data_IF_741654395444
#
_entry.id   IF_741654395444
#
_cell.length_a   1.000
_cell.length_b   1.000
_cell.length_c   1.000
_cell.angle_alpha   90.00
_cell.angle_beta   90.00
_cell.angle_gamma   90.00
#
_symmetry.space_group_name_H-M   'P 1'
#
loop_
_entity.id
_entity.type
_entity.pdbx_description
1 polymer ?
#
# COMPACT_ATOMS: atom_id res chain seq x y z
N UNK A 1 -9.74 17.90 26.40
CA UNK A 1 -8.19 17.62 25.76
C UNK A 1 -8.83 17.82 24.02
N UNK A 2 -8.02 18.66 23.14
CA UNK A 2 -8.83 18.26 21.57
C UNK A 2 -8.45 16.90 20.94
N UNK A 3 -9.46 16.24 20.50
CA UNK A 3 -8.93 14.87 20.04
C UNK A 3 -7.85 14.92 18.76
N UNK A 4 -6.66 13.98 18.37
CA UNK A 4 -5.99 14.21 17.31
C UNK A 4 -6.79 14.15 16.09
N UNK A 5 -6.57 14.91 15.37
CA UNK A 5 -6.89 15.74 14.02
C UNK A 5 -6.35 15.32 12.96
N UNK A 6 -6.56 15.74 11.48
CA UNK A 6 -5.83 15.25 10.19
C UNK A 6 -4.50 16.11 10.20
N UNK A 7 -5.55 17.34 10.41
CA UNK A 7 -4.09 18.62 9.98
C UNK A 7 -2.98 18.36 11.38
N UNK A 8 -3.76 18.13 12.49
CA UNK A 8 -2.42 17.95 13.36
C UNK A 8 -1.12 16.99 12.92
N UNK A 9 -1.85 15.38 12.32
CA UNK A 9 -1.05 14.13 12.00
C UNK A 9 -0.02 15.20 10.68
N UNK A 10 -0.79 15.88 10.03
CA UNK A 10 0.15 16.21 8.94
C UNK A 10 1.06 17.70 9.37
N UNK A 11 1.25 18.20 10.37
CA UNK A 11 1.94 19.13 10.89
C UNK A 11 3.23 18.58 11.54
N UNK A 12 2.83 17.30 12.44
CA UNK A 12 3.89 16.47 13.01
C UNK A 12 4.87 16.18 12.03
N UNK A 13 3.92 15.07 10.93
CA UNK A 13 4.64 14.42 9.72
C UNK A 13 5.66 15.69 9.15
N UNK A 14 4.99 16.42 8.51
CA UNK A 14 5.75 17.94 8.24
C UNK A 14 7.03 18.00 9.26
N UNK A 15 6.69 18.41 10.18
CA UNK A 15 7.87 19.33 10.86
C UNK A 15 9.10 18.05 10.96
N UNK A 16 8.81 16.91 11.16
CA UNK A 16 9.51 15.97 11.03
C UNK A 16 10.33 15.37 10.13
N UNK A 17 9.37 15.64 8.95
CA UNK A 17 9.93 14.83 7.46
C UNK A 17 9.84 16.00 6.58
N UNK A 18 10.45 17.11 6.69
CA UNK A 18 10.06 18.32 5.67
C UNK A 18 9.64 18.03 3.96
N UNK A 19 10.74 17.22 3.49
CA UNK A 19 10.63 16.62 2.55
C UNK A 19 10.22 15.53 1.73
N UNK A 20 9.70 14.59 2.73
CA UNK A 20 9.20 13.28 2.41
C UNK A 20 7.59 13.19 2.08
N UNK A 21 6.66 14.46 2.15
CA UNK A 21 5.56 14.54 1.82
C UNK A 21 5.63 14.93 0.12
N UNK A 22 5.06 14.20 -0.91
CA UNK A 22 4.48 14.71 -2.00
C UNK A 22 3.63 15.49 -2.13
N UNK A 23 2.35 14.86 -1.63
CA UNK A 23 1.00 15.07 -2.23
C UNK A 23 -0.09 14.82 -0.53
N UNK A 24 -0.45 15.73 -0.73
CA UNK A 24 -1.80 15.66 0.62
C UNK A 24 -2.86 15.84 0.03
N UNK A 25 -4.12 14.99 0.35
CA UNK A 25 -5.63 14.71 -0.30
C UNK A 25 -6.34 14.48 0.76
N UNK A 26 -7.68 14.46 1.47
CA UNK A 26 -8.29 13.94 2.15
C UNK A 26 -9.89 13.77 1.65
N UNK A 27 -9.60 12.64 0.59
CA UNK A 27 -10.59 12.04 -0.40
C UNK A 27 -12.04 11.51 1.02
N UNK A 28 -12.82 11.57 0.91
CA UNK A 28 -14.03 11.36 2.02
C UNK A 28 -13.64 11.47 3.80
N UNK A 29 -12.90 12.69 3.95
CA UNK A 29 -12.33 12.74 5.11
C UNK A 29 -10.91 11.74 6.11
N UNK A 30 -10.70 11.40 4.88
CA UNK A 30 -9.27 10.23 5.33
C UNK A 30 -8.25 10.88 4.36
N UNK A 31 -7.04 11.56 5.60
CA UNK A 31 -5.93 12.05 5.08
C UNK A 31 -5.42 11.05 4.71
N UNK A 32 -4.85 11.70 3.43
CA UNK A 32 -3.95 10.60 2.43
C UNK A 32 -2.87 11.41 2.14
N UNK A 33 -1.63 10.42 2.34
CA UNK A 33 -0.10 11.33 2.00
C UNK A 33 0.31 10.31 0.93
N UNK A 34 0.94 11.01 -0.13
CA UNK A 34 1.79 10.42 -1.19
C UNK A 34 3.15 10.82 -0.62
N UNK A 35 4.32 9.89 -0.19
CA UNK A 35 5.40 9.83 0.67
C UNK A 35 6.59 9.34 -0.64
N UNK A 36 7.69 9.74 -0.89
CA UNK A 36 8.75 9.44 -1.23
C UNK A 36 9.06 8.09 -0.93
N UNK A 37 9.32 6.80 -1.80
CA UNK A 37 9.61 5.56 -1.24
C UNK A 37 10.62 4.87 0.33
N UNK A 38 11.59 6.08 -0.33
CA UNK A 38 12.76 5.67 1.25
C UNK A 38 11.90 6.33 2.05
N UNK A 39 10.92 7.28 2.91
CA UNK A 39 10.70 8.17 3.69
C UNK A 39 9.24 7.39 4.13
N UNK A 40 9.06 5.93 3.61
CA UNK A 40 6.91 5.11 3.91
C UNK A 40 7.91 4.75 5.33
N UNK A 41 8.67 3.96 5.49
CA UNK A 41 9.09 3.29 6.45
C UNK A 41 9.37 4.21 7.61
N UNK A 42 10.15 5.55 8.01
CA UNK A 42 10.78 6.24 9.27
C UNK A 42 9.34 6.75 9.24
N UNK A 43 8.54 7.32 7.93
CA UNK A 43 7.26 8.30 8.44
C UNK A 43 6.12 7.15 9.59
N UNK A 44 5.99 5.64 9.34
CA UNK A 44 5.31 4.78 9.72
C UNK A 44 5.85 4.46 10.93
N UNK A 45 6.89 4.30 10.89
CA UNK A 45 7.63 4.08 12.18
C UNK A 45 7.39 5.24 13.21
N UNK A 46 7.59 6.59 12.59
CA UNK A 46 7.05 8.00 13.72
C UNK A 46 6.01 7.81 13.86
N UNK A 47 4.55 7.39 13.18
CA UNK A 47 3.19 7.50 13.10
C UNK A 47 3.34 6.67 14.44
N UNK A 48 3.85 5.47 14.45
CA UNK A 48 3.49 4.68 15.23
C UNK A 48 4.19 4.27 17.19
N UNK A 49 5.39 5.05 16.89
CA UNK A 49 6.18 5.01 18.13
C UNK A 49 6.29 6.38 19.09
N UNK A 50 5.12 7.52 18.22
CA UNK A 50 5.32 8.64 18.90
C UNK A 50 3.69 8.75 20.11
N UNK A 51 3.82 8.38 21.10
CA UNK A 51 2.64 8.37 21.84
C UNK A 51 1.49 9.10 21.86
N UNK A 52 1.62 10.24 21.10
CA UNK A 52 0.56 11.20 20.83
C UNK A 52 -0.28 10.46 19.39
N UNK A 53 0.57 10.28 18.57
CA UNK A 53 0.37 9.77 17.78
C UNK A 53 -0.83 8.06 17.47
N UNK A 54 0.23 7.51 17.86
CA UNK A 54 -0.11 5.82 18.34
C UNK A 54 -0.73 4.99 17.37
N UNK A 55 -0.43 5.23 16.19
CA UNK A 55 -0.69 4.35 14.70
C UNK A 55 -0.22 3.01 14.63
N UNK A 56 -0.56 2.59 15.60
CA UNK A 56 -0.12 0.82 15.65
C UNK A 56 -0.80 -0.51 15.21
N UNK A 57 -1.72 0.22 14.62
CA UNK A 57 -2.07 -0.81 13.48
C UNK A 57 -2.31 -0.54 12.05
N UNK A 58 -2.01 -1.28 11.26
CA UNK A 58 -1.78 -1.59 10.26
C UNK A 58 -2.97 -2.23 9.75
N UNK A 59 -3.96 -1.69 9.41
CA UNK A 59 -5.35 -2.07 8.83
C UNK A 59 -5.27 -2.88 7.68
N UNK A 60 -4.30 -2.34 6.46
CA UNK A 60 -4.55 -2.58 4.81
C UNK A 60 -3.12 -2.60 4.65
N UNK A 61 -2.78 -3.26 3.72
CA UNK A 61 -1.33 -2.91 2.95
C UNK A 61 -1.94 -3.59 1.36
N UNK A 62 -1.74 -2.98 0.32
CA UNK A 62 -1.79 -3.07 -0.99
C UNK A 62 -1.70 -2.85 -2.09
N UNK A 63 -0.91 -3.28 -3.11
CA UNK A 63 0.05 -3.16 -4.52
C UNK A 63 -1.42 -2.07 -5.31
N UNK A 64 -1.14 -1.40 -6.16
CA UNK A 64 -1.82 -0.69 -7.29
C UNK A 64 -1.00 -0.44 -8.26
N UNK A 65 -1.67 -0.83 -9.76
CA UNK A 65 -1.20 -0.93 -11.13
C UNK A 65 -1.69 0.31 -11.53
N UNK A 66 -0.97 1.26 -12.41
CA UNK A 66 -1.56 2.29 -13.24
C UNK A 66 -0.39 2.44 -14.32
N UNK A 67 -0.89 1.26 -15.66
CA UNK A 67 0.14 1.52 -16.50
C UNK A 67 0.28 2.70 -17.54
N UNK A 68 -0.48 3.60 -17.43
CA UNK A 68 -0.44 4.90 -17.88
C UNK A 68 0.30 6.16 -17.14
N UNK A 69 0.63 6.00 -16.00
CA UNK A 69 1.30 6.93 -15.34
C UNK A 69 2.61 6.49 -14.91
N UNK A 70 3.63 6.84 -16.31
CA UNK A 70 5.32 6.89 -16.54
C UNK A 70 5.94 7.35 -15.24
N UNK A 71 6.63 6.05 -14.89
CA UNK A 71 7.65 5.79 -13.86
C UNK A 71 6.75 6.18 -12.69
N UNK A 72 5.79 5.75 -12.93
CA UNK A 72 4.87 5.70 -11.49
C UNK A 72 3.97 4.27 -11.64
N UNK A 73 4.24 3.82 -12.28
CA UNK A 73 3.03 2.59 -12.98
C UNK A 73 2.83 1.47 -11.83
N UNK A 74 3.80 1.61 -10.70
CA UNK A 74 3.55 0.26 -9.40
C UNK A 74 3.12 1.60 -8.36
N UNK A 75 2.68 1.14 -7.21
CA UNK A 75 2.22 1.82 -6.21
C UNK A 75 2.25 0.30 -5.05
N UNK A 76 2.84 1.01 -3.81
CA UNK A 76 2.15 0.42 -2.53
C UNK A 76 1.35 1.48 -1.88
N UNK A 77 -0.05 1.31 -1.23
CA UNK A 77 -1.22 1.74 -0.11
C UNK A 77 -0.93 1.12 1.09
N UNK A 78 -0.66 1.91 2.66
CA UNK A 78 -0.68 1.29 3.63
C UNK A 78 -1.96 2.13 4.02
N UNK A 79 -2.36 1.61 4.96
CA UNK A 79 -3.96 1.97 6.11
C UNK A 79 -3.41 1.74 6.97
N UNK A 80 -3.08 3.06 8.22
CA UNK A 80 -2.54 3.26 9.26
C UNK A 80 -3.65 3.20 10.16
N UNK A 81 -4.14 2.81 11.48
CA UNK A 81 -5.24 3.31 12.36
C UNK A 81 -4.59 3.54 14.06
N UNK A 82 -4.71 4.96 14.56
CA UNK A 82 -4.38 4.83 15.48
C UNK A 82 -5.69 4.56 16.36
N UNK A 83 -5.54 3.57 17.46
CA UNK A 83 -7.06 2.84 17.84
C UNK A 83 -7.95 3.99 19.05
N UNK A 84 -6.62 4.23 19.90
CA UNK A 84 -6.70 4.95 21.23
C UNK A 84 -7.04 6.52 20.41
N UNK A 85 -7.19 7.02 19.03
CA UNK A 85 -7.89 8.29 18.76
C UNK A 85 -8.73 8.64 18.04
N UNK A 86 -9.18 6.87 17.20
CA UNK A 86 -9.62 6.67 16.49
C UNK A 86 -9.52 7.88 15.35
N UNK A 87 -8.13 8.11 14.77
CA UNK A 87 -7.76 8.91 13.32
C UNK A 87 -7.04 7.57 12.36
N UNK A 88 -7.72 7.64 10.95
CA UNK A 88 -6.84 6.69 9.97
C UNK A 88 -5.92 8.04 9.34
N UNK A 89 -4.74 6.93 8.63
CA UNK A 89 -4.07 7.64 7.47
C UNK A 89 -4.28 6.71 6.27
N UNK A 90 -3.82 6.99 5.18
CA UNK A 90 -3.37 6.39 3.89
C UNK A 90 -2.36 7.06 3.51
N UNK A 91 -1.26 6.13 3.17
CA UNK A 91 0.20 6.24 2.66
C UNK A 91 0.33 5.57 1.30
N UNK A 92 0.61 6.46 0.37
CA UNK A 92 0.87 6.03 -1.26
C UNK A 92 2.28 6.16 -1.28
N UNK A 93 2.80 5.45 -2.40
CA UNK A 93 3.85 5.62 -2.43
C UNK A 93 3.71 4.68 -4.12
N UNK A 94 4.68 5.39 -4.83
CA UNK A 94 4.57 5.10 -6.38
C UNK A 94 6.16 5.03 -7.09
N UNK A 95 6.45 4.06 -7.87
CA UNK A 95 7.68 3.83 -8.67
C UNK A 95 7.48 2.84 -9.75
N UNK A 96 8.82 2.95 -10.72
CA UNK A 96 8.50 2.50 -12.12
C UNK A 96 8.20 0.61 -11.74
N UNK A 97 7.59 0.25 -12.86
CA UNK A 97 7.78 -1.21 -12.86
C UNK A 97 8.67 -1.83 -13.05
N UNK A 98 9.85 -1.33 -14.11
CA UNK A 98 11.18 -1.79 -14.06
C UNK A 98 11.46 -2.14 -12.70
N UNK A 99 11.58 -1.67 -11.68
CA UNK A 99 12.58 -1.91 -10.35
C UNK A 99 11.34 -1.90 -9.29
N UNK A 100 10.49 -2.49 -8.85
CA UNK A 100 9.55 -2.81 -8.49
C UNK A 100 9.95 -3.24 -7.08
N UNK A 101 10.67 -2.46 -6.27
CA UNK A 101 10.79 -2.95 -4.74
C UNK A 101 10.44 -1.74 -4.34
N UNK A 102 10.29 -2.39 -2.49
CA UNK A 102 10.32 -1.51 -1.53
C UNK A 102 10.47 -2.10 -0.19
N UNK A 103 11.00 -1.62 0.69
CA UNK A 103 11.66 -2.22 2.19
C UNK A 103 10.52 -2.44 2.31
N UNK A 104 10.48 -3.67 3.40
CA UNK A 104 9.36 -4.26 3.94
C UNK A 104 9.20 -3.84 5.48
N UNK A 105 7.74 -3.66 5.56
CA UNK A 105 7.09 -3.28 7.09
C UNK A 105 6.81 -3.93 8.23
N UNK A 106 7.13 -5.80 7.83
CA UNK A 106 7.05 -6.77 8.19
C UNK A 106 7.96 -6.40 9.99
N UNK A 107 8.96 -5.60 9.94
CA UNK A 107 9.98 -5.04 11.44
C UNK A 107 8.82 -3.94 11.96
N UNK A 108 8.21 -3.29 11.55
CA UNK A 108 7.08 -2.59 11.98
C UNK A 108 6.32 -2.99 13.06
N UNK A 109 5.39 -3.96 11.33
CA UNK A 109 3.87 -4.45 12.02
C UNK A 109 3.77 -5.87 11.75
N UNK A 110 3.57 -6.78 12.24
CA UNK A 110 3.75 -8.37 11.92
C UNK A 110 2.65 -8.26 10.96
N UNK A 111 1.81 -7.89 10.86
CA UNK A 111 0.38 -7.99 9.75
C UNK A 111 1.13 -7.86 8.64
N UNK A 112 1.96 -6.79 7.82
CA UNK A 112 2.80 -6.91 6.73
C UNK A 112 3.19 -8.17 6.28
N UNK A 113 4.00 -9.08 7.03
CA UNK A 113 4.15 -10.42 6.76
C UNK A 113 3.16 -10.54 5.50
N UNK A 114 1.95 -11.10 5.54
CA UNK A 114 1.38 -12.00 4.71
C UNK A 114 0.42 -10.23 3.48
N UNK A 115 0.26 -9.43 4.29
CA UNK A 115 -0.18 -8.35 2.83
C UNK A 115 0.91 -8.28 2.02
N UNK A 116 2.20 -8.14 2.66
CA UNK A 116 3.61 -7.85 1.06
C UNK A 116 3.27 -9.48 0.67
N UNK A 117 3.45 -10.82 1.48
CA UNK A 117 3.47 -11.39 0.11
C UNK A 117 2.21 -11.72 -0.83
N UNK A 118 1.21 -10.95 -0.70
CA UNK A 118 -0.47 -10.72 -1.15
C UNK A 118 0.32 -10.06 -2.42
N UNK A 119 0.34 -8.62 -2.12
CA UNK A 119 1.25 -7.64 -3.09
C UNK A 119 2.05 -8.40 -3.67
N UNK A 120 2.82 -8.86 -3.61
CA UNK A 120 4.25 -9.66 -4.39
C UNK A 120 3.14 -10.21 -5.30
N UNK A 121 2.96 -11.48 -4.66
CA UNK A 121 2.20 -12.58 -5.51
C UNK A 121 1.42 -11.53 -6.10
N UNK A 122 0.49 -11.15 -6.59
CA UNK A 122 -0.84 -10.43 -7.39
C UNK A 122 0.41 -9.17 -8.18
N UNK A 123 1.23 -8.70 -7.85
CA UNK A 123 1.49 -7.47 -8.60
C UNK A 123 3.29 -7.36 -9.07
N UNK A 124 4.20 -8.63 -8.29
CA UNK A 124 5.61 -8.64 -8.23
C UNK A 124 6.13 -7.90 -7.60
N UNK A 125 5.85 -7.07 -6.85
CA UNK A 125 6.35 -5.83 -5.80
C UNK A 125 7.04 -6.52 -5.31
N UNK A 126 8.39 -6.49 -4.76
CA UNK A 126 9.58 -7.28 -4.25
C UNK A 126 10.04 -6.29 -2.77
N UNK A 127 9.84 -6.80 -1.55
CA UNK A 127 9.76 -6.25 -0.54
C UNK A 127 11.17 -6.69 0.24
N UNK A 128 12.07 -5.43 0.03
CA UNK A 128 13.54 -6.02 0.84
C UNK A 128 13.26 -6.25 2.10
N UNK A 129 14.82 -7.35 2.57
CA UNK A 129 14.43 -7.52 4.42
C UNK A 129 12.84 -8.24 4.52
N UNK A 130 11.55 -8.71 3.56
CA UNK A 130 10.86 -9.37 3.92
C UNK A 130 11.66 -11.12 4.49
N UNK A 131 11.07 -11.35 5.62
CA UNK A 131 11.57 -12.43 6.46
C UNK A 131 11.36 -13.77 5.03
N UNK A 132 10.24 -14.30 4.24
CA UNK A 132 9.96 -15.39 3.42
C UNK A 132 8.90 -14.61 2.60
N UNK A 133 9.85 -14.15 1.67
CA UNK A 133 8.78 -13.59 0.30
C UNK A 133 8.38 -14.29 -0.49
N UNK A 134 7.42 -15.18 -0.75
CA UNK A 134 6.82 -16.15 -1.61
C UNK A 134 5.62 -16.15 -1.94
N UNK A 135 5.19 -16.57 -3.37
CA UNK A 135 3.32 -16.53 -3.27
C UNK A 135 2.75 -17.16 -1.92
N UNK A 136 1.25 -16.69 -2.68
CA UNK A 136 0.40 -17.22 -0.69
C UNK A 136 -1.04 -17.27 -1.46
N UNK A 137 -1.13 -16.97 -2.70
CA UNK A 137 -2.44 -17.47 -3.45
C UNK A 137 -2.64 -17.97 -4.49
N UNK A 138 -1.61 -17.55 -5.44
CA UNK A 138 -1.17 -18.07 -6.60
C UNK A 138 -0.89 -19.35 -6.91
N UNK A 139 -0.57 -20.20 -7.76
CA UNK A 139 0.67 -21.61 -7.45
C UNK A 139 2.16 -21.14 -7.77
N UNK A 140 2.96 -21.55 -7.45
CA UNK A 140 4.20 -21.54 -7.33
C UNK A 140 4.62 -21.46 -8.98
N UNK A 141 4.39 -21.73 -9.92
CA UNK A 141 4.40 -22.08 -11.14
C UNK A 141 4.43 -20.94 -11.88
N UNK A 142 3.27 -19.87 -11.40
CA UNK A 142 2.79 -18.93 -12.22
C UNK A 142 4.14 -17.87 -12.34
N UNK A 143 4.30 -17.69 -13.73
CA UNK A 143 5.21 -16.96 -14.56
C UNK A 143 4.79 -15.38 -14.88
N UNK A 144 3.75 -14.80 -14.51
CA UNK A 144 3.16 -13.68 -14.36
C UNK A 144 2.27 -12.82 -13.34
N UNK A 145 1.93 -11.94 -13.37
CA UNK A 145 1.23 -10.99 -11.85
C UNK A 145 -0.05 -11.08 -11.90
N UNK A 146 -0.93 -11.68 -12.04
CA UNK A 146 -2.59 -11.54 -12.46
C UNK A 146 -3.33 -10.44 -12.23
N UNK A 147 -2.69 -9.46 -11.12
CA UNK A 147 -3.70 -8.27 -10.58
C UNK A 147 -2.90 -6.61 -11.76
N UNK A 148 -1.78 -6.98 -12.60
CA UNK A 148 -1.01 -6.20 -13.39
C UNK A 148 -2.55 -5.89 -14.68
N UNK A 149 -2.82 -4.54 -15.18
CA UNK A 149 -3.56 -4.42 -15.98
C UNK A 149 -3.60 -5.08 -17.25
N UNK A 150 -2.60 -5.56 -17.68
CA UNK A 150 -2.19 -5.91 -19.07
C UNK A 150 -2.36 -7.48 -18.94
N UNK A 151 -2.66 -8.16 -17.92
CA UNK A 151 -3.43 -9.47 -17.76
C UNK A 151 -4.77 -9.22 -17.79
N UNK A 152 -5.97 -10.11 -18.84
CA UNK A 152 -7.00 -10.28 -18.97
C UNK A 152 -7.57 -10.68 -17.78
N UNK A 153 -8.44 -10.31 -17.05
CA UNK A 153 -9.48 -10.42 -16.14
C UNK A 153 -10.12 -11.91 -16.44
N UNK A 154 -10.59 -12.11 -17.64
CA UNK A 154 -11.08 -13.05 -18.14
C UNK A 154 -10.77 -13.81 -19.09
N UNK A 155 -10.37 -15.23 -19.76
CA UNK A 155 -9.95 -15.89 -20.79
C UNK A 155 -11.06 -15.54 -21.67
N UNK A 156 -10.64 -14.53 -22.66
CA UNK A 156 -11.06 -14.14 -23.84
C UNK A 156 -11.62 -15.46 -24.89
N UNK A 157 -10.83 -16.89 -25.00
CA UNK A 157 -10.81 -17.79 -25.47
C UNK A 157 -11.78 -18.31 -25.36
N UNK A 158 -12.72 -18.30 -24.14
CA UNK A 158 -13.84 -19.08 -23.68
C UNK A 158 -15.19 -18.73 -24.73
N UNK A 159 -15.42 -20.22 -24.76
CA UNK A 159 -16.70 -20.04 -25.82
C UNK A 159 -18.11 -20.34 -25.11
N UNK A 160 -17.79 -20.61 -23.68
CA UNK A 160 -19.17 -21.64 -22.97
C UNK A 160 -19.65 -20.69 -21.79
N UNK A 161 -18.99 -19.41 -21.68
CA UNK A 161 -19.43 -17.82 -20.67
C UNK A 161 -21.28 -17.49 -21.78
N UNK A 162 -21.86 -17.69 -21.23
CA UNK A 162 -23.48 -16.69 -21.21
C UNK A 162 -23.75 -15.58 -20.40
N UNK A 163 -23.29 -14.67 -21.12
CA UNK A 163 -23.27 -13.10 -19.74
C UNK A 163 -24.81 -13.08 -19.64
N UNK A 164 -25.89 -13.96 -20.11
CA UNK A 164 -27.21 -13.76 -19.48
C UNK A 164 -27.57 -14.67 -18.43
N UNK A 165 -26.64 -15.02 -18.04
CA UNK A 165 -26.53 -15.73 -16.51
C UNK A 165 -25.63 -14.52 -15.55
N UNK A 166 -24.95 -14.11 -15.68
CA UNK A 166 -24.00 -13.33 -14.85
C UNK A 166 -24.06 -11.38 -14.88
N UNK A 167 -24.95 -10.75 -15.76
CA UNK A 167 -25.66 -9.94 -15.14
C UNK A 167 -24.57 -9.00 -15.74
N UNK A 168 -23.77 -8.81 -17.08
CA UNK A 168 -23.40 -7.80 -17.29
C UNK A 168 -23.61 -6.80 -18.47
#
# INVERSE_FOLDING_TARGET
MSGLTNPIVLEQIQQQFPDAVLNVSEPFGLLTLELKKQDVLPVMAFLRNTPALDFCFLTDLCGVHFPDQHQRELGVIYHLHSLVNNVRVRIKTFFPEKAPKMPSATTLFAAANWMERETYDFYGIVFDGHPDLRRILNVDEMDYFPMRKEYRLEDGTRTDKDDRYFGR
#
